data_IF_780302691466
#
_entry.id   IF_780302691466
#
_cell.length_a   1.000
_cell.length_b   1.000
_cell.length_c   1.000
_cell.angle_alpha   90.00
_cell.angle_beta   90.00
_cell.angle_gamma   90.00
#
_symmetry.space_group_name_H-M   'P 1'
#
loop_
_entity.id
_entity.type
_entity.pdbx_description
1 polymer ?
#
# COMPACT_ATOMS: atom_id res chain seq x y z
N UNK A 1 11.02 -25.29 -2.90
CA UNK A 1 10.98 -24.55 -1.73
C UNK A 1 10.32 -23.20 -1.78
N UNK A 2 9.79 -22.63 -0.92
CA UNK A 2 8.49 -21.41 -0.49
C UNK A 2 9.89 -19.97 -0.37
N UNK A 3 9.29 -18.80 -0.13
CA UNK A 3 9.72 -17.49 -0.36
C UNK A 3 10.64 -17.97 1.48
N UNK A 4 9.97 -18.39 2.20
CA UNK A 4 10.37 -18.36 3.84
C UNK A 4 11.88 -19.53 3.70
N UNK A 5 12.11 -20.53 2.93
CA UNK A 5 12.52 -21.15 2.93
C UNK A 5 14.23 -21.06 2.37
N UNK A 6 13.90 -19.96 0.55
CA UNK A 6 14.63 -19.40 0.08
C UNK A 6 15.74 -18.11 0.75
N UNK A 7 14.67 -17.78 1.90
CA UNK A 7 15.30 -16.39 2.94
C UNK A 7 16.43 -17.32 3.79
N UNK A 8 15.74 -18.61 4.44
CA UNK A 8 16.56 -19.36 6.11
C UNK A 8 17.33 -20.22 5.53
N UNK A 9 17.36 -20.66 4.43
CA UNK A 9 18.61 -21.77 3.44
C UNK A 9 20.36 -20.63 3.48
N UNK A 10 20.81 -21.03 3.51
CA UNK A 10 22.06 -20.33 3.38
C UNK A 10 22.78 -20.16 1.54
N UNK A 11 21.77 -20.18 0.82
CA UNK A 11 21.93 -20.64 -0.45
C UNK A 11 22.27 -19.08 -0.93
N UNK A 12 23.34 -19.58 -2.23
CA UNK A 12 24.20 -18.36 -3.02
C UNK A 12 23.31 -18.02 -4.14
N UNK A 13 22.08 -18.62 -4.63
CA UNK A 13 21.28 -17.87 -5.52
C UNK A 13 21.09 -16.73 -5.27
N UNK A 14 21.19 -15.30 -5.37
CA UNK A 14 20.97 -13.83 -4.97
C UNK A 14 19.58 -14.04 -5.87
N UNK A 15 19.54 -14.29 -7.22
CA UNK A 15 18.18 -14.12 -7.68
C UNK A 15 16.89 -14.28 -7.01
N UNK A 16 16.78 -16.23 -6.64
CA UNK A 16 15.88 -16.52 -5.88
C UNK A 16 15.51 -15.62 -4.78
N UNK A 17 16.98 -15.42 -3.86
CA UNK A 17 16.28 -14.65 -2.53
C UNK A 17 15.76 -13.43 -2.55
N UNK A 18 16.06 -12.38 -3.33
CA UNK A 18 15.39 -11.17 -4.17
C UNK A 18 14.40 -11.33 -4.52
N UNK A 19 13.86 -12.20 -4.90
CA UNK A 19 12.49 -12.75 -5.79
C UNK A 19 11.81 -13.66 -4.07
N UNK A 20 12.47 -14.36 -3.34
CA UNK A 20 11.62 -14.07 -2.01
C UNK A 20 11.74 -12.97 -1.40
N UNK A 21 12.52 -11.99 -0.90
CA UNK A 21 11.87 -11.25 -0.25
C UNK A 21 10.74 -9.97 -0.95
N UNK A 22 11.15 -9.95 -2.49
CA UNK A 22 9.53 -9.00 -2.81
C UNK A 22 8.28 -9.72 -2.37
N UNK A 23 7.93 -10.98 -2.37
CA UNK A 23 6.89 -11.90 -2.04
C UNK A 23 6.60 -11.51 -1.02
N UNK A 24 8.08 -11.35 0.54
CA UNK A 24 7.86 -10.95 1.89
C UNK A 24 7.45 -9.92 2.24
N UNK A 25 7.90 -9.22 1.20
CA UNK A 25 7.55 -7.75 1.46
C UNK A 25 6.06 -7.17 1.31
N UNK A 26 5.86 -7.75 -0.12
CA UNK A 26 4.30 -7.65 -0.44
C UNK A 26 3.47 -8.26 0.35
N UNK A 27 3.79 -9.37 0.94
CA UNK A 27 2.47 -9.87 1.32
C UNK A 27 2.31 -9.48 3.47
N UNK A 28 3.80 -8.61 3.76
CA UNK A 28 3.73 -8.62 5.26
C UNK A 28 3.64 -7.13 4.99
N UNK A 29 4.35 -6.44 4.42
CA UNK A 29 4.69 -4.67 4.70
C UNK A 29 3.35 -3.96 3.52
N UNK A 30 2.99 -4.42 2.25
CA UNK A 30 2.05 -4.05 1.73
C UNK A 30 1.36 -4.04 2.20
N UNK A 31 0.97 -5.48 2.06
CA UNK A 31 -0.69 -5.64 2.97
C UNK A 31 -1.25 -5.06 4.28
N UNK A 32 -0.10 -4.56 5.22
CA UNK A 32 -0.06 -3.53 6.57
C UNK A 32 0.04 -2.18 5.75
N UNK A 33 0.29 -2.18 5.02
CA UNK A 33 0.01 -0.76 4.68
C UNK A 33 -1.45 -0.24 3.43
N UNK A 34 -1.64 -0.71 2.86
CA UNK A 34 -3.04 -0.46 2.27
C UNK A 34 -4.08 -1.82 2.24
N UNK A 35 -4.92 -1.75 2.30
CA UNK A 35 -6.09 -2.84 3.03
C UNK A 35 -6.43 -3.61 1.43
N UNK A 36 -6.57 -2.61 0.38
CA UNK A 36 -6.62 -2.91 -1.33
C UNK A 36 -5.42 -4.41 -1.44
N UNK A 37 -4.19 -3.83 -1.06
CA UNK A 37 -3.12 -5.26 -1.54
C UNK A 37 -3.60 -6.86 -0.79
N UNK A 38 -3.71 -6.39 0.75
CA UNK A 38 -4.23 -7.30 1.82
C UNK A 38 -5.57 -7.99 1.21
N UNK A 39 -6.35 -7.42 0.72
CA UNK A 39 -7.21 -8.03 0.29
C UNK A 39 -7.47 -8.64 -1.13
N UNK A 40 -6.24 -8.42 -2.36
CA UNK A 40 -5.96 -9.11 -3.34
C UNK A 40 -5.10 -10.24 -2.95
N UNK A 41 -4.29 -10.13 -2.26
CA UNK A 41 -3.34 -11.22 -1.77
C UNK A 41 -3.93 -12.34 -1.23
N UNK A 42 -4.68 -12.11 -0.55
CA UNK A 42 -5.83 -12.92 0.55
C UNK A 42 -6.37 -14.16 -0.51
N UNK A 43 -7.44 -13.14 -1.76
CA UNK A 43 -7.86 -13.30 -2.51
C UNK A 43 -6.94 -14.63 -3.52
N UNK A 44 -5.72 -14.09 -4.50
CA UNK A 44 -4.92 -14.31 -5.25
C UNK A 44 -3.95 -15.27 -4.33
N UNK A 45 -4.14 -16.02 -3.23
CA UNK A 45 -2.85 -16.65 -2.18
C UNK A 45 -2.34 -17.67 -3.53
N UNK A 46 -3.30 -18.51 -3.38
CA UNK A 46 -3.27 -20.06 -4.42
C UNK A 46 -2.69 -19.57 -5.64
N UNK A 47 -2.41 -18.39 -6.36
CA UNK A 47 -2.40 -18.19 -7.65
C UNK A 47 -1.29 -17.74 -8.41
N UNK A 48 -0.03 -18.24 -8.26
CA UNK A 48 1.12 -17.78 -8.89
C UNK A 48 0.65 -16.51 -10.09
N UNK A 49 0.07 -15.21 -9.37
CA UNK A 49 -0.14 -14.23 -10.53
C UNK A 49 1.27 -13.36 -10.51
N UNK A 50 1.90 -12.77 -11.63
CA UNK A 50 2.64 -11.58 -11.30
C UNK A 50 1.70 -10.18 -10.83
N UNK A 51 3.08 -9.83 -10.15
CA UNK A 51 2.16 -7.97 -9.14
C UNK A 51 0.82 -7.70 -10.42
N UNK A 52 -0.12 -7.27 -10.09
CA UNK A 52 -0.65 -5.96 -11.13
C UNK A 52 -0.19 -4.75 -11.04
N UNK A 53 0.05 -4.13 -12.47
CA UNK A 53 0.49 -2.30 -12.16
C UNK A 53 -0.20 -1.55 -11.29
N UNK A 54 -1.42 -1.57 -10.72
CA UNK A 54 -2.08 -0.68 -9.44
C UNK A 54 -1.61 -1.36 -8.34
N UNK A 55 -1.15 -2.31 -8.34
CA UNK A 55 -0.21 -2.71 -6.83
C UNK A 55 1.10 -1.66 -6.48
N UNK A 56 2.10 -1.75 -7.67
CA UNK A 56 2.95 -1.43 -7.79
C UNK A 56 2.78 0.66 -7.40
N UNK A 57 1.49 0.94 -8.36
CA UNK A 57 1.83 2.24 -8.32
C UNK A 57 1.13 2.63 -7.15
N UNK A 58 0.54 1.81 -6.75
CA UNK A 58 0.38 2.01 -4.94
C UNK A 58 0.80 2.25 -3.95
N UNK A 59 1.71 1.45 -3.95
CA UNK A 59 3.09 1.44 -3.01
C UNK A 59 3.97 1.97 -3.50
N UNK A 60 4.23 2.68 -4.65
CA UNK A 60 4.78 3.58 -5.24
C UNK A 60 4.46 5.26 -4.35
N UNK A 61 3.05 5.11 -4.17
CA UNK A 61 2.26 6.94 -3.48
C UNK A 61 2.41 6.45 -1.90
N UNK A 62 2.59 5.55 -1.05
CA UNK A 62 2.28 5.21 -0.01
C UNK A 62 3.04 6.85 1.14
N UNK A 63 4.11 7.37 0.49
CA UNK A 63 4.70 8.48 0.98
C UNK A 63 4.05 9.73 0.75
N UNK A 64 2.97 10.08 -0.34
CA UNK A 64 2.72 10.93 -0.50
C UNK A 64 1.33 10.57 -0.24
N UNK A 65 0.62 9.81 0.12
CA UNK A 65 -1.21 9.50 0.30
C UNK A 65 -0.67 9.75 2.00
N UNK A 66 0.22 9.33 2.88
CA UNK A 66 0.34 9.49 3.82
C UNK A 66 0.57 10.99 4.28
N UNK A 67 1.23 11.27 3.44
CA UNK A 67 1.49 12.84 3.58
C UNK A 67 0.30 13.75 3.65
N UNK A 68 -0.27 13.83 3.43
CA UNK A 68 -1.95 14.13 2.54
C UNK A 68 -2.58 14.33 3.77
N UNK A 69 -2.79 13.04 4.15
CA UNK A 69 -3.39 13.12 5.75
C UNK A 69 -3.41 13.34 6.69
N UNK A 70 -1.77 13.31 6.69
CA UNK A 70 -1.26 13.87 7.99
C UNK A 70 -1.22 16.11 7.98
N UNK A 71 -0.52 16.44 6.42
CA UNK A 71 -1.03 17.60 6.75
C UNK A 71 -2.68 18.35 6.77
N UNK A 72 -3.62 17.60 5.81
CA UNK A 72 -5.01 17.73 6.37
C UNK A 72 -5.20 17.98 7.73
N UNK A 73 -4.64 16.88 8.61
CA UNK A 73 -4.73 16.77 9.78
C UNK A 73 -3.97 18.01 11.06
N UNK A 74 -2.77 18.32 10.36
CA UNK A 74 -2.05 19.19 11.30
C UNK A 74 -1.78 20.82 10.85
N UNK A 75 -2.59 20.78 9.44
CA UNK A 75 -2.49 22.10 9.21
C UNK A 75 -4.08 22.72 8.97
N UNK A 76 -4.19 23.70 9.77
CA UNK A 76 -6.12 24.16 9.50
C UNK A 76 -6.51 25.01 8.31
N UNK A 77 -5.01 25.65 7.42
CA UNK A 77 -5.14 25.87 5.83
C UNK A 77 -5.23 25.29 5.25
N UNK A 78 -4.55 23.79 5.61
CA UNK A 78 -4.56 23.05 4.26
C UNK A 78 -5.93 22.86 3.74
N UNK A 79 -6.07 22.90 2.48
CA UNK A 79 -6.92 22.04 1.78
C UNK A 79 -6.90 20.87 1.39
N UNK A 80 -8.02 19.97 2.04
CA UNK A 80 -7.84 18.38 0.94
C UNK A 80 -8.52 18.66 -0.46
N UNK A 81 -7.03 17.73 -1.19
CA UNK A 81 -7.57 18.02 -2.56
C UNK A 81 -7.96 16.10 -2.86
N UNK A 82 -9.31 15.79 -3.30
CA UNK A 82 -9.47 14.67 -3.96
C UNK A 82 -7.99 13.76 -4.26
N UNK A 83 -7.65 12.46 -3.65
CA UNK A 83 -7.05 11.96 -4.28
C UNK A 83 -7.55 10.16 -5.11
N UNK A 84 -7.38 10.19 -5.90
CA UNK A 84 -7.12 9.05 -6.95
C UNK A 84 -6.65 8.18 -7.03
N UNK A 85 -7.32 6.41 -6.68
CA UNK A 85 -6.41 5.38 -6.57
C UNK A 85 -6.92 4.80 -7.59
N UNK A 86 -6.29 3.65 -8.05
CA UNK A 86 -6.41 2.29 -8.47
C UNK A 86 -6.57 1.06 -7.74
N UNK A 87 -7.96 0.39 -7.25
CA UNK A 87 -7.84 -0.82 -6.86
C UNK A 87 -8.61 -1.69 -6.89
N UNK A 88 -8.56 -2.61 -6.19
CA UNK A 88 -9.29 -4.17 -7.19
C UNK A 88 -10.30 -3.82 -6.64
N UNK A 89 -11.40 -3.69 -8.20
CA UNK A 89 -12.91 -3.70 -8.36
C UNK A 89 -13.61 -4.74 -7.52
N UNK A 90 -14.49 -4.96 -7.46
CA UNK A 90 -16.08 -5.32 -6.79
C UNK A 90 -15.93 -7.24 -7.43
N UNK A 91 -16.03 -7.94 -6.97
CA UNK A 91 -16.76 -9.60 -7.50
C UNK A 91 -17.92 -9.24 -8.74
N UNK A 92 -18.01 -9.87 -9.90
CA UNK A 92 -16.98 -11.12 -9.65
C UNK A 92 -15.89 -10.85 -10.49
N UNK A 93 -15.63 -10.09 -11.39
CA UNK A 93 -14.42 -10.28 -12.11
C UNK A 93 -12.99 -9.26 -11.33
N UNK A 94 -13.16 -8.43 -10.36
CA UNK A 94 -11.85 -8.00 -10.12
C UNK A 94 -11.08 -7.22 -10.25
N UNK A 95 -11.62 -6.84 -11.71
CA UNK A 95 -11.14 -5.87 -12.68
C UNK A 95 -10.58 -4.19 -11.32
N UNK A 96 -9.41 -3.79 -12.12
CA UNK A 96 -8.85 -2.70 -11.24
C UNK A 96 -10.34 -2.07 -11.73
N UNK A 97 -10.33 -0.73 -10.54
CA UNK A 97 -11.25 0.41 -10.62
C UNK A 97 -10.65 1.56 -10.32
N UNK A 98 -10.72 2.65 -10.73
CA UNK A 98 -10.03 4.42 -9.92
C UNK A 98 -11.25 4.41 -9.37
N UNK A 99 -11.21 4.84 -7.78
CA UNK A 99 -11.32 5.28 -6.79
C UNK A 99 -11.31 6.99 -6.96
N UNK A 100 -11.94 8.12 -6.62
CA UNK A 100 -11.68 9.33 -5.80
C UNK A 100 -12.09 9.43 -4.96
N UNK A 101 -11.46 9.63 -3.44
CA UNK A 101 -11.63 9.98 -2.39
C UNK A 101 -11.51 11.20 -2.48
N UNK A 102 -12.82 11.59 -1.96
CA UNK A 102 -13.27 13.22 -2.48
C UNK A 102 -13.35 13.72 -0.57
N UNK A 103 -12.62 12.86 0.56
CA UNK A 103 -12.30 13.19 1.68
C UNK A 103 -11.14 12.37 2.67
N UNK A 104 -10.96 13.04 3.78
CA UNK A 104 -9.50 12.21 4.22
C UNK A 104 -10.12 10.72 4.51
N UNK A 105 -10.87 10.74 5.28
CA UNK A 105 -11.65 9.62 5.79
C UNK A 105 -11.87 8.69 4.54
N UNK A 106 -12.31 9.07 3.38
CA UNK A 106 -12.68 8.12 2.36
C UNK A 106 -11.19 7.78 1.58
N UNK A 107 -10.33 8.47 1.73
CA UNK A 107 -8.98 7.77 1.66
C UNK A 107 -7.95 6.72 2.66
N UNK A 108 -8.68 7.33 3.90
CA UNK A 108 -7.74 6.42 4.68
C UNK A 108 -8.63 4.92 5.32
N UNK A 109 -9.53 4.86 4.81
CA UNK A 109 -10.23 3.47 4.30
C UNK A 109 -9.59 2.75 3.70
N UNK A 110 -8.57 2.94 2.42
CA UNK A 110 -7.80 2.38 2.42
C UNK A 110 -6.37 2.14 2.41
N UNK A 111 -6.22 2.60 3.69
CA UNK A 111 -4.77 2.92 4.39
C UNK A 111 -4.92 1.93 5.58
N UNK A 112 -4.09 0.61 5.78
CA UNK A 112 -3.75 0.17 7.28
C UNK A 112 -3.07 0.81 8.12
N UNK A 113 -2.13 1.49 7.79
CA UNK A 113 -0.67 2.43 8.39
C UNK A 113 -0.64 3.45 7.79
N UNK A 114 -0.20 4.79 8.25
CA UNK A 114 0.49 5.76 7.76
C UNK A 114 1.69 5.91 8.20
N UNK A 115 2.60 6.93 6.79
CA UNK A 115 4.45 6.88 7.24
C UNK A 115 3.98 8.46 7.88
N UNK A 116 4.18 8.91 9.42
CA UNK A 116 5.10 9.69 9.96
C UNK A 116 5.96 10.52 9.03
N UNK A 117 5.18 11.36 8.44
CA UNK A 117 6.19 12.82 8.15
C UNK A 117 6.93 13.67 8.95
N UNK A 118 8.14 13.91 9.13
CA UNK A 118 8.44 15.03 10.12
C UNK A 118 7.92 16.06 9.68
N UNK A 119 8.15 16.54 8.80
CA UNK A 119 7.04 17.94 8.00
C UNK A 119 6.06 18.35 8.67
N UNK A 120 5.18 17.07 8.80
CA UNK A 120 3.36 17.15 9.04
C UNK A 120 3.39 17.55 10.43
N UNK A 121 4.79 17.08 11.44
CA UNK A 121 4.62 17.31 12.65
C UNK A 121 4.84 19.25 12.72
N UNK A 122 4.01 20.19 13.32
CA UNK A 122 3.14 21.54 13.60
C UNK A 122 3.37 21.50 15.21
N UNK A 123 3.89 22.35 15.64
CA UNK A 123 2.74 22.63 16.98
C UNK A 123 1.28 23.14 16.87
N UNK A 124 0.59 22.79 18.12
CA UNK A 124 -0.82 23.32 17.48
C UNK A 124 -0.85 24.77 17.50
N UNK A 125 -1.64 25.67 16.78
CA UNK A 125 -1.74 26.88 16.55
C UNK A 125 -2.10 27.32 18.30
N UNK A 126 -1.96 27.78 19.15
CA UNK A 126 -2.61 28.18 20.32
C UNK A 126 -3.74 29.07 20.16
#
# INVERSE_FOLDING_TARGET
>A
MNAAQWLGNSTTDITKRAQALLIVIGMFCESARFIPISSYLRRTRQQSQKTPVWVETLVHRWGELSGCCLFYDADPTYKWVPQTLEVEGPSPNYNPVKVVAQTVNELLEYRGILQRNPRTIHAPAG
#
